data_IF_334523323203
#
_entry.id   IF_334523323203
#
_cell.length_a   1.000
_cell.length_b   1.000
_cell.length_c   1.000
_cell.angle_alpha   90.00
_cell.angle_beta   90.00
_cell.angle_gamma   90.00
#
_symmetry.space_group_name_H-M   'P 1'
#
loop_
_entity.id
_entity.type
_entity.pdbx_description
1 polymer ?
#
# COMPACT_ATOMS: atom_id res chain seq x y z
N UNK A 1 24.99 -79.84 59.56
CA UNK A 1 25.80 -79.37 59.72
C UNK A 1 25.77 -78.64 58.68
N UNK A 2 24.64 -77.68 58.39
CA UNK A 2 24.54 -76.68 57.03
C UNK A 2 23.87 -75.42 57.45
N UNK A 3 24.75 -74.67 56.88
CA UNK A 3 24.26 -73.25 57.40
C UNK A 3 23.53 -72.20 56.43
N UNK A 4 22.51 -71.91 57.08
CA UNK A 4 21.70 -71.11 55.74
C UNK A 4 22.50 -69.21 55.49
N UNK A 5 21.86 -69.73 54.28
CA UNK A 5 22.59 -68.11 53.76
C UNK A 5 21.59 -66.85 54.43
N UNK A 6 21.55 -65.95 54.85
CA UNK A 6 20.87 -64.91 55.08
C UNK A 6 20.00 -64.33 54.35
N UNK A 7 19.17 -63.30 54.46
CA UNK A 7 18.66 -62.40 53.48
C UNK A 7 19.19 -61.12 52.66
N UNK A 8 19.59 -61.00 51.39
CA UNK A 8 19.69 -59.98 50.37
C UNK A 8 19.18 -58.41 50.87
N UNK A 9 19.34 -57.65 50.60
CA UNK A 9 18.75 -56.77 50.71
C UNK A 9 18.95 -55.92 49.30
N UNK A 10 17.62 -55.70 49.00
CA UNK A 10 17.40 -55.57 47.79
C UNK A 10 17.44 -53.83 47.63
N UNK A 11 18.25 -53.18 46.93
CA UNK A 11 18.65 -51.81 46.87
C UNK A 11 17.39 -51.03 45.58
N UNK A 12 16.05 -50.59 46.35
CA UNK A 12 15.93 -49.84 45.38
C UNK A 12 16.43 -48.68 44.46
N UNK A 13 17.01 -48.51 43.57
CA UNK A 13 17.21 -47.44 42.77
C UNK A 13 16.37 -46.39 42.10
N UNK A 14 15.85 -45.24 42.44
CA UNK A 14 15.18 -44.54 42.00
C UNK A 14 15.64 -43.32 41.13
N UNK A 15 15.15 -44.21 39.54
CA UNK A 15 15.69 -43.05 38.83
C UNK A 15 14.92 -41.96 39.04
N UNK A 16 15.05 -40.79 39.11
CA UNK A 16 14.92 -39.13 38.81
C UNK A 16 14.54 -38.98 37.63
N UNK A 17 13.39 -39.04 37.08
CA UNK A 17 13.56 -38.21 35.64
C UNK A 17 13.45 -36.98 35.72
N UNK A 18 14.16 -36.39 35.00
CA UNK A 18 14.64 -34.72 35.09
C UNK A 18 13.45 -34.41 34.33
N UNK A 19 12.38 -34.02 34.51
CA UNK A 19 11.76 -32.96 33.65
C UNK A 19 12.36 -31.38 32.93
N UNK A 20 12.86 -32.00 31.83
CA UNK A 20 13.68 -30.97 31.34
C UNK A 20 12.66 -29.25 30.75
N UNK A 21 12.58 -28.44 31.85
CA UNK A 21 11.60 -27.75 31.15
C UNK A 21 12.35 -26.72 29.78
N UNK A 22 12.00 -27.30 29.06
CA UNK A 22 12.21 -26.60 27.27
C UNK A 22 12.15 -25.22 27.45
N UNK A 23 13.03 -24.69 27.79
CA UNK A 23 13.22 -22.72 28.26
C UNK A 23 12.58 -22.63 26.21
N UNK A 24 11.87 -22.23 26.06
CA UNK A 24 11.59 -21.66 25.01
C UNK A 24 12.97 -20.53 24.50
N UNK A 25 13.68 -20.95 23.12
CA UNK A 25 15.00 -19.57 22.30
C UNK A 25 13.79 -18.75 22.33
N UNK A 26 14.17 -17.57 23.02
CA UNK A 26 13.79 -15.90 22.61
C UNK A 26 13.63 -15.86 21.15
N UNK A 27 11.94 -15.59 21.18
CA UNK A 27 12.31 -15.16 19.53
C UNK A 27 12.86 -13.98 19.16
N UNK A 28 13.92 -13.78 18.64
CA UNK A 28 14.64 -12.62 18.45
C UNK A 28 14.08 -12.17 17.45
N UNK A 29 13.40 -10.63 17.85
CA UNK A 29 11.91 -10.18 16.70
C UNK A 29 13.76 -9.24 16.52
N UNK A 30 14.28 -9.33 15.56
CA UNK A 30 15.05 -8.46 14.15
C UNK A 30 13.69 -7.05 14.45
N UNK A 31 13.97 -6.07 14.87
CA UNK A 31 13.59 -4.65 14.82
C UNK A 31 13.56 -4.55 12.93
N UNK A 32 12.96 -4.28 12.26
CA UNK A 32 13.22 -4.49 11.20
C UNK A 32 13.85 -2.90 10.79
N UNK A 33 14.82 -2.57 9.87
CA UNK A 33 14.88 -1.10 9.94
C UNK A 33 14.01 -0.71 9.42
N UNK A 34 14.16 0.69 9.58
CA UNK A 34 12.90 1.69 8.79
C UNK A 34 13.19 2.06 7.26
N UNK A 35 12.19 2.04 6.82
CA UNK A 35 12.27 2.63 5.42
C UNK A 35 12.82 4.11 5.12
N UNK A 36 13.93 4.07 4.45
CA UNK A 36 14.55 5.55 4.12
C UNK A 36 14.17 6.24 2.99
N UNK A 37 13.93 7.58 2.87
CA UNK A 37 13.61 8.08 1.60
C UNK A 37 14.97 8.34 1.42
N UNK A 38 15.79 8.28 -0.35
CA UNK A 38 16.50 8.89 -0.50
C UNK A 38 16.81 10.25 -0.53
N UNK A 39 17.98 11.00 -0.36
CA UNK A 39 18.07 12.38 -0.81
C UNK A 39 18.43 12.37 -1.88
N UNK A 40 18.38 11.95 -3.29
CA UNK A 40 18.67 12.67 -4.56
C UNK A 40 17.47 12.31 -5.03
N UNK A 41 16.81 13.31 -5.69
CA UNK A 41 15.69 14.15 -6.35
C UNK A 41 15.08 12.68 -7.34
N UNK A 42 16.20 12.68 -8.46
CA UNK A 42 16.09 11.94 -9.32
C UNK A 42 15.73 10.43 -8.80
N UNK A 43 16.51 9.62 -8.03
CA UNK A 43 15.92 8.48 -7.17
C UNK A 43 14.43 8.45 -6.33
N UNK A 44 14.08 9.78 -5.75
CA UNK A 44 12.73 9.53 -5.30
C UNK A 44 11.63 9.59 -6.38
N UNK A 45 12.12 10.67 -7.21
CA UNK A 45 11.13 10.21 -8.51
C UNK A 45 10.86 9.36 -9.14
N UNK A 46 11.83 8.46 -9.48
CA UNK A 46 11.72 7.18 -10.17
C UNK A 46 11.23 6.28 -9.03
N UNK A 47 11.70 6.61 -7.80
CA UNK A 47 11.21 5.16 -7.17
C UNK A 47 9.15 5.41 -6.54
N UNK A 48 8.82 6.52 -6.52
CA UNK A 48 7.97 7.20 -6.23
C UNK A 48 6.95 6.74 -7.27
N UNK A 49 7.42 6.69 -8.62
CA UNK A 49 6.40 6.40 -9.78
C UNK A 49 6.28 5.18 -10.15
N UNK A 50 7.28 4.19 -9.63
CA UNK A 50 7.26 2.98 -9.61
C UNK A 50 6.36 2.02 -8.73
N UNK A 51 6.51 2.93 -7.29
CA UNK A 51 5.73 3.02 -5.89
C UNK A 51 4.24 2.69 -6.25
N UNK A 52 3.95 3.03 -7.41
CA UNK A 52 2.46 3.88 -7.55
C UNK A 52 1.84 2.89 -8.19
N UNK A 53 2.25 1.86 -8.69
CA UNK A 53 1.93 0.81 -9.65
C UNK A 53 1.95 -0.44 -8.68
N UNK A 54 0.46 -1.05 -8.89
CA UNK A 54 0.80 -2.88 -7.94
C UNK A 54 0.27 -3.62 -9.02
N UNK A 55 0.47 -4.56 -8.72
CA UNK A 55 0.35 -6.22 -9.83
C UNK A 55 1.52 -6.14 -10.63
N UNK A 56 1.27 -7.53 -11.33
CA UNK A 56 2.30 -7.90 -12.05
C UNK A 56 2.49 -7.12 -13.27
N UNK A 57 3.81 -7.02 -13.74
CA UNK A 57 4.08 -6.78 -14.49
C UNK A 57 3.63 -6.87 -16.17
N UNK A 58 3.55 -8.73 -15.85
CA UNK A 58 2.85 -9.06 -17.65
C UNK A 58 1.34 -9.21 -17.41
N UNK A 59 0.76 -8.66 -16.38
CA UNK A 59 -1.11 -8.58 -16.38
C UNK A 59 -1.55 -8.40 -17.83
N UNK A 60 -2.30 -8.81 -18.39
CA UNK A 60 -2.69 -8.62 -19.41
C UNK A 60 -3.69 -7.31 -19.36
N UNK A 61 -4.21 -6.74 -18.68
CA UNK A 61 -4.52 -5.29 -18.93
C UNK A 61 -3.89 -4.80 -17.78
N UNK A 62 -4.59 -3.16 -17.87
CA UNK A 62 -4.16 -2.06 -17.32
C UNK A 62 -4.92 -1.27 -16.96
N UNK A 63 -5.35 -1.09 -15.67
CA UNK A 63 -6.17 -0.42 -15.23
C UNK A 63 -5.64 1.12 -14.74
N UNK A 64 -5.87 2.41 -14.80
CA UNK A 64 -5.36 3.60 -14.66
C UNK A 64 -6.54 4.27 -14.21
N UNK A 65 -5.98 4.70 -12.73
CA UNK A 65 -7.15 5.42 -11.80
C UNK A 65 -6.31 6.78 -11.93
N UNK A 66 -7.59 7.93 -12.32
CA UNK A 66 -6.86 9.55 -12.26
C UNK A 66 -8.10 10.15 -10.86
N UNK A 67 -7.10 10.06 -9.64
CA UNK A 67 -7.98 10.81 -8.52
C UNK A 67 -6.98 11.84 -7.59
N UNK A 68 -7.77 12.38 -6.70
CA UNK A 68 -7.67 13.48 -6.12
C UNK A 68 -7.82 12.83 -4.43
N UNK A 69 -7.12 13.04 -3.60
CA UNK A 69 -7.17 12.62 -2.15
C UNK A 69 -8.51 13.17 -1.20
N UNK A 70 -8.10 14.71 -1.72
CA UNK A 70 -9.58 15.75 -1.27
C UNK A 70 -10.34 14.95 -1.93
N UNK A 71 -10.80 14.55 -3.14
CA UNK A 71 -12.49 14.05 -3.58
C UNK A 71 -13.06 13.21 -2.57
N UNK A 72 -14.59 13.57 -2.51
CA UNK A 72 -15.07 12.31 -2.09
C UNK A 72 -15.70 11.48 -2.43
N UNK A 73 -15.93 11.53 -3.78
CA UNK A 73 -16.07 10.15 -4.87
C UNK A 73 -14.77 9.25 -5.12
N UNK A 74 -13.77 9.68 -5.00
CA UNK A 74 -12.07 8.88 -4.87
C UNK A 74 -12.58 8.66 -3.78
N UNK A 75 -12.60 9.36 -2.36
CA UNK A 75 -12.66 8.50 -1.49
C UNK A 75 -13.60 7.32 -0.89
N UNK A 76 -15.07 7.66 -2.13
CA UNK A 76 -16.11 6.69 -2.04
C UNK A 76 -15.58 5.45 -2.74
N UNK A 77 -14.91 5.61 -3.56
CA UNK A 77 -14.20 4.57 -4.60
C UNK A 77 -13.54 3.75 -3.87
N UNK A 78 -12.63 4.56 -3.18
CA UNK A 78 -11.30 3.79 -2.48
C UNK A 78 -11.93 2.82 -1.18
N UNK A 79 -13.07 3.58 -0.63
CA UNK A 79 -13.38 2.85 0.48
C UNK A 79 -14.53 1.84 0.23
N UNK A 80 -15.49 2.23 -0.43
CA UNK A 80 -16.57 0.96 -0.79
C UNK A 80 -15.61 -0.11 -2.00
N UNK A 81 -15.03 0.18 -3.03
CA UNK A 81 -14.97 -0.78 -4.31
C UNK A 81 -12.74 -1.42 -4.42
N UNK A 82 -12.58 -0.50 -4.32
CA UNK A 82 -11.52 -0.30 -4.39
C UNK A 82 -10.48 -1.69 -3.91
N UNK A 83 -10.71 -2.26 -2.63
CA UNK A 83 -10.63 -3.34 -2.31
C UNK A 83 -11.36 -4.76 -3.24
N UNK A 84 -12.18 -4.72 -3.68
CA UNK A 84 -12.60 -6.09 -3.93
C UNK A 84 -12.04 -5.92 -5.78
N UNK A 85 -12.15 -4.64 -6.11
CA UNK A 85 -10.71 -4.84 -7.70
C UNK A 85 -9.60 -5.42 -7.83
N UNK A 86 -8.82 -4.70 -6.33
CA UNK A 86 -7.22 -5.73 -5.82
C UNK A 86 -7.38 -6.71 -5.85
N UNK A 87 -8.59 -7.23 -5.10
CA UNK A 87 -8.55 -9.04 -4.97
C UNK A 87 -8.60 -9.80 -5.96
N UNK A 88 -9.72 -9.12 -6.92
CA UNK A 88 -10.11 -10.21 -8.07
C UNK A 88 -9.18 -10.11 -9.13
N UNK A 89 -9.07 -8.54 -9.14
CA UNK A 89 -8.15 -8.19 -11.08
C UNK A 89 -6.30 -8.31 -10.38
N UNK A 90 -6.05 -7.33 -9.32
CA UNK A 90 -4.60 -7.26 -9.33
C UNK A 90 -4.06 -7.94 -8.28
N UNK A 91 -4.10 -8.79 -7.23
CA UNK A 91 -3.71 -9.73 -6.75
C UNK A 91 -3.82 -11.43 -7.53
N UNK A 92 -4.56 -11.47 -8.37
CA UNK A 92 -4.84 -13.03 -9.42
C UNK A 92 -3.93 -12.58 -10.70
N UNK A 93 -2.97 -11.50 -10.22
CA UNK A 93 -2.28 -11.11 -11.53
C UNK A 93 -3.14 -11.03 -12.78
N UNK A 94 -4.31 -10.48 -13.17
CA UNK A 94 -5.33 -9.95 -14.55
C UNK A 94 -4.87 -8.86 -14.71
N UNK A 95 -4.53 -8.09 -13.57
CA UNK A 95 -4.48 -6.38 -13.83
C UNK A 95 -3.17 -5.93 -13.12
N UNK A 96 -3.18 -4.95 -13.88
CA UNK A 96 -1.45 -4.05 -13.42
C UNK A 96 -2.51 -2.81 -13.29
N UNK A 97 -2.65 -2.06 -11.97
CA UNK A 97 -2.99 -1.03 -11.35
C UNK A 97 -2.40 0.08 -11.06
N UNK A 98 -1.77 1.24 -12.04
CA UNK A 98 -1.53 2.67 -12.20
C UNK A 98 -2.29 3.38 -10.98
N UNK A 99 -1.86 4.33 -9.68
CA UNK A 99 -2.76 5.52 -9.75
C UNK A 99 -1.99 6.78 -10.17
N UNK A 100 -2.88 7.89 -10.59
CA UNK A 100 -2.40 9.14 -11.34
C UNK A 100 -2.68 10.51 -10.39
N UNK A 101 -2.21 11.25 -9.97
CA UNK A 101 -2.76 12.31 -9.15
C UNK A 101 -3.38 13.04 -10.09
N UNK A 102 -4.70 13.73 -9.48
CA UNK A 102 -5.26 15.41 -10.74
C UNK A 102 -5.87 15.93 -9.65
N UNK A 103 -5.17 16.65 -8.89
CA UNK A 103 -5.83 17.66 -7.81
C UNK A 103 -6.53 18.67 -8.61
N UNK A 104 -7.95 18.90 -7.72
CA UNK A 104 -8.94 19.74 -8.34
C UNK A 104 -8.33 21.29 -7.80
N UNK A 105 -8.60 22.37 -8.60
CA UNK A 105 -8.15 23.51 -8.25
C UNK A 105 -8.73 23.94 -6.88
N UNK A 106 -9.79 23.35 -6.53
CA UNK A 106 -10.63 23.82 -5.49
C UNK A 106 -10.81 23.06 -4.34
N UNK A 107 -9.57 22.24 -4.15
CA UNK A 107 -9.06 21.39 -3.24
C UNK A 107 -7.57 21.22 -3.27
N UNK A 108 -7.25 22.50 -1.74
CA UNK A 108 -6.35 23.59 -1.45
C UNK A 108 -5.15 22.21 -0.89
N UNK A 109 -5.31 21.65 -0.68
CA UNK A 109 -4.83 20.49 0.09
C UNK A 109 -4.07 19.09 -0.18
N UNK A 110 -5.05 19.00 -1.51
CA UNK A 110 -5.01 17.90 -2.47
C UNK A 110 -2.79 17.59 -3.14
N UNK A 111 -2.32 18.65 -3.53
CA UNK A 111 -1.23 18.78 -3.45
C UNK A 111 -0.02 18.34 -2.07
N UNK A 112 -0.37 19.32 -1.44
CA UNK A 112 0.65 18.06 0.06
C UNK A 112 0.47 16.61 0.40
N UNK A 113 -1.26 16.49 -0.06
CA UNK A 113 -1.43 15.07 0.46
C UNK A 113 -1.04 13.81 -0.74
N UNK A 114 -0.48 14.62 -2.15
CA UNK A 114 -0.35 13.55 -3.11
C UNK A 114 1.78 13.86 -2.86
N UNK A 115 1.85 15.27 -2.60
CA UNK A 115 3.51 14.72 -2.30
C UNK A 115 3.78 13.61 -1.05
N UNK A 116 3.10 13.59 0.23
CA UNK A 116 3.08 12.62 0.86
C UNK A 116 2.82 11.23 0.90
N UNK A 117 1.86 11.07 -0.22
CA UNK A 117 2.18 9.81 -0.95
C UNK A 117 2.85 9.59 -2.00
N UNK A 118 3.54 10.35 -2.39
CA UNK A 118 4.75 9.95 -3.43
C UNK A 118 6.59 9.87 -2.31
N UNK A 119 6.17 10.78 -1.73
CA UNK A 119 7.73 10.70 -0.43
C UNK A 119 7.57 9.32 0.22
N UNK A 120 6.35 8.61 0.42
CA UNK A 120 6.22 7.10 1.00
C UNK A 120 6.16 6.77 0.18
N UNK A 121 6.00 6.77 -1.40
CA UNK A 121 5.97 5.86 -2.50
C UNK A 121 8.15 5.42 -2.92
N UNK A 122 8.59 6.85 -2.39
CA UNK A 122 10.13 6.94 -2.39
C UNK A 122 10.99 5.96 -1.62
N UNK A 123 10.03 5.43 -0.16
CA UNK A 123 10.45 4.39 0.61
C UNK A 123 9.98 3.01 0.41
N UNK A 124 9.24 3.19 -0.16
CA UNK A 124 8.72 1.83 -0.99
C UNK A 124 7.30 1.70 -0.31
N UNK A 125 6.44 2.85 0.15
CA UNK A 125 4.77 2.87 1.30
C UNK A 125 4.07 3.52 0.99
N UNK A 126 3.91 3.66 -1.09
CA UNK A 126 2.86 4.21 -1.20
C UNK A 126 1.63 3.65 -1.23
N UNK A 127 1.33 2.54 -1.23
CA UNK A 127 0.10 1.80 -1.22
C UNK A 127 -0.53 2.00 0.52
N UNK A 128 0.11 1.64 1.40
CA UNK A 128 0.50 2.53 2.85
C UNK A 128 -0.18 3.60 3.32
N UNK A 129 0.31 4.54 2.64
CA UNK A 129 0.38 5.98 2.77
C UNK A 129 -1.25 6.12 2.03
N UNK A 130 -0.92 6.08 0.40
CA UNK A 130 -2.48 6.68 -0.17
C UNK A 130 -3.80 5.82 0.57
N UNK A 131 -3.65 4.54 1.28
CA UNK A 131 -4.87 3.94 1.88
C UNK A 131 -5.39 5.12 3.35
N UNK A 132 -4.14 5.89 3.84
CA UNK A 132 -3.77 6.50 5.06
C UNK A 132 -4.69 7.91 4.84
N UNK A 133 -4.14 8.49 3.90
CA UNK A 133 -4.71 9.38 3.00
C UNK A 133 -6.30 9.58 2.98
N UNK A 134 -6.72 8.37 2.56
CA UNK A 134 -8.33 8.48 2.40
C UNK A 134 -9.27 8.32 3.47
N UNK A 135 -8.27 7.17 4.45
CA UNK A 135 -8.85 6.77 5.57
C UNK A 135 -9.05 8.14 6.25
N UNK A 136 -8.44 8.57 6.60
CA UNK A 136 -7.92 9.82 7.35
C UNK A 136 -8.23 11.19 7.02
N UNK A 137 -8.87 11.66 5.70
CA UNK A 137 -8.88 12.64 4.87
C UNK A 137 -9.33 13.53 6.38
N UNK A 138 -10.18 13.70 7.16
CA UNK A 138 -11.40 14.45 7.92
C UNK A 138 -10.12 14.99 8.81
N UNK A 139 -9.52 14.68 9.29
CA UNK A 139 -7.99 14.99 10.10
C UNK A 139 -6.65 15.76 9.61
N UNK A 140 -6.12 15.52 8.33
CA UNK A 140 -5.35 16.10 7.27
C UNK A 140 -6.11 17.43 6.84
N UNK A 141 -7.43 17.31 6.16
CA UNK A 141 -7.72 18.25 5.50
C UNK A 141 -8.32 19.38 6.57
N UNK A 142 -8.88 19.37 7.96
CA UNK A 142 -9.07 20.42 8.85
C UNK A 142 -7.68 20.63 9.46
N UNK A 143 -6.42 20.04 9.42
CA UNK A 143 -4.93 19.75 10.26
C UNK A 143 -4.65 21.66 9.82
N UNK A 144 -4.16 22.08 10.49
CA UNK A 144 -3.40 23.59 10.78
C UNK A 144 -1.93 23.63 10.03
N UNK A 145 -1.25 22.26 10.54
CA UNK A 145 -0.19 21.78 9.64
C UNK A 145 -0.23 20.25 9.39
N UNK A 146 -0.82 19.82 8.38
CA UNK A 146 -1.12 17.97 7.73
C UNK A 146 0.52 17.75 7.63
N UNK A 147 2.05 18.79 7.73
CA UNK A 147 2.84 18.11 7.43
C UNK A 147 3.25 16.99 8.51
N UNK A 148 3.36 17.51 9.86
CA UNK A 148 3.44 16.86 10.77
C UNK A 148 2.65 15.48 10.99
N UNK A 149 1.18 15.55 10.71
CA UNK A 149 0.38 14.49 10.84
C UNK A 149 0.69 13.61 9.68
N UNK A 150 1.39 14.10 8.63
CA UNK A 150 1.83 12.87 7.54
C UNK A 150 2.97 12.41 7.83
N UNK A 151 4.22 13.28 8.47
CA UNK A 151 5.60 12.54 9.16
C UNK A 151 4.88 11.70 10.33
N UNK A 152 3.51 11.91 11.11
CA UNK A 152 3.70 10.80 11.99
C UNK A 152 3.11 9.35 11.50
N UNK A 153 1.99 9.39 10.35
CA UNK A 153 1.60 8.59 9.94
C UNK A 153 3.00 7.66 9.06
N UNK A 154 3.31 8.36 8.51
CA UNK A 154 4.92 7.66 7.66
C UNK A 154 5.80 6.95 9.00
N UNK A 155 6.23 7.23 10.37
CA UNK A 155 6.34 6.33 11.43
C UNK A 155 5.84 5.62 11.46
N UNK A 156 4.19 5.76 11.76
CA UNK A 156 3.12 4.33 11.77
C UNK A 156 3.34 3.00 10.65
N UNK A 157 3.49 3.94 9.38
CA UNK A 157 4.23 2.55 8.42
C UNK A 157 5.36 1.96 8.11
N UNK A 158 6.31 2.67 9.24
CA UNK A 158 7.92 2.62 9.42
C UNK A 158 8.94 3.11 8.48
N UNK A 159 8.50 4.30 8.00
CA UNK A 159 9.00 4.99 7.56
C UNK A 159 10.05 6.42 8.84
N UNK A 160 11.64 6.23 8.26
CA UNK A 160 12.59 6.77 8.60
C UNK A 160 11.96 8.77 8.58
N UNK A 161 11.57 9.04 9.69
CA UNK A 161 11.10 10.76 10.01
C UNK A 161 11.65 11.49 9.68
N UNK A 162 12.84 11.67 9.05
CA UNK A 162 13.96 12.80 8.66
C UNK A 162 14.06 13.09 7.62
N UNK A 163 14.17 12.12 6.62
CA UNK A 163 14.37 11.92 5.40
C UNK A 163 12.87 12.06 4.77
N UNK A 164 11.84 11.70 5.13
CA UNK A 164 10.24 11.73 4.62
C UNK A 164 10.34 13.22 5.28
N UNK A 165 9.99 13.61 6.14
CA UNK A 165 10.24 15.32 6.44
C UNK A 165 10.72 16.24 5.32
N UNK A 166 12.10 15.62 5.25
CA UNK A 166 12.97 16.55 4.18
C UNK A 166 12.46 16.29 2.55
N UNK A 167 11.86 15.43 2.29
CA UNK A 167 10.81 14.97 1.02
C UNK A 167 9.74 16.16 0.97
N UNK A 168 8.92 16.16 2.19
CA UNK A 168 7.81 17.04 2.11
C UNK A 168 7.98 18.24 2.57
N UNK A 169 9.30 19.10 2.79
CA UNK A 169 9.42 20.32 2.91
C UNK A 169 9.77 21.01 1.95
N UNK A 170 10.66 20.38 1.27
CA UNK A 170 11.35 20.63 0.06
C UNK A 170 10.31 20.52 -1.08
N UNK A 171 9.65 19.76 -1.34
CA UNK A 171 8.62 19.36 -2.53
C UNK A 171 9.68 18.73 -3.78
N UNK A 172 10.00 17.52 -3.11
CA UNK A 172 10.96 16.93 -3.66
C UNK A 172 10.20 16.13 -4.99
N UNK A 173 9.18 15.49 -4.89
CA UNK A 173 8.21 15.25 -5.55
C UNK A 173 7.27 15.78 -6.54
N UNK A 174 7.28 17.00 -6.48
CA UNK A 174 6.59 17.90 -7.18
C UNK A 174 6.69 17.91 -8.58
N UNK A 175 7.91 17.37 -9.37
CA UNK A 175 7.93 17.19 -10.86
C UNK A 175 6.71 15.90 -11.53
N UNK A 176 6.86 15.22 -10.27
CA UNK A 176 6.30 13.87 -10.63
C UNK A 176 4.69 14.39 -10.40
N UNK A 177 4.06 15.05 -9.72
CA UNK A 177 2.70 15.29 -9.51
C UNK A 177 2.30 16.28 -10.83
N UNK A 178 3.26 17.42 -11.04
CA UNK A 178 3.06 18.46 -12.10
C UNK A 178 3.08 17.51 -13.50
N UNK A 179 3.81 16.20 -13.57
CA UNK A 179 3.83 15.59 -14.81
C UNK A 179 2.66 15.45 -14.99
N UNK A 180 1.94 14.51 -13.88
CA UNK A 180 0.41 14.17 -14.11
C UNK A 180 -0.34 14.66 -14.33
N UNK A 181 -0.53 15.58 -13.65
CA UNK A 181 -1.83 16.61 -14.10
C UNK A 181 -1.71 17.14 -15.21
N UNK A 182 -0.48 17.48 -15.69
CA UNK A 182 -0.30 17.69 -17.37
C UNK A 182 -0.72 16.86 -18.24
N UNK A 183 -0.48 15.34 -17.80
CA UNK A 183 -0.75 14.37 -18.71
C UNK A 183 -2.80 14.17 -18.68
N UNK A 184 -3.09 13.92 -17.27
CA UNK A 184 -4.55 14.49 -17.42
C UNK A 184 -5.33 15.09 -17.85
N UNK A 185 -4.64 16.62 -18.13
CA UNK A 185 -5.49 17.67 -18.62
C UNK A 185 -5.47 17.01 -19.82
N UNK A 186 -4.17 16.69 -20.34
CA UNK A 186 -3.64 16.91 -22.32
C UNK A 186 -4.69 15.82 -22.91
N UNK A 187 -4.98 14.59 -21.54
CA UNK A 187 -5.98 14.13 -21.93
C UNK A 187 -7.35 14.03 -22.00
N UNK A 188 -7.54 15.28 -22.02
CA UNK A 188 -9.31 15.85 -21.80
C UNK A 188 -10.00 15.30 -20.27
N UNK A 189 -9.55 15.30 -19.38
CA UNK A 189 -9.68 14.38 -17.91
C UNK A 189 -9.96 15.61 -17.34
N UNK A 190 -11.18 15.92 -17.16
CA UNK A 190 -11.79 17.36 -16.39
C UNK A 190 -12.23 16.61 -14.84
N UNK A 191 -12.72 15.77 -14.47
CA UNK A 191 -13.20 15.24 -12.76
C UNK A 191 -12.68 14.31 -13.05
N UNK A 192 -12.68 14.13 -11.12
CA UNK A 192 -12.14 12.76 -10.58
C UNK A 192 -13.18 11.73 -9.71
N UNK A 193 -13.27 10.54 -9.34
CA UNK A 193 -12.22 9.48 -10.00
C UNK A 193 -12.58 9.69 -11.70
N UNK A 194 -11.34 8.74 -12.67
CA UNK A 194 -12.08 8.79 -14.08
C UNK A 194 -11.00 7.51 -13.46
N UNK A 195 -11.49 6.25 -14.51
CA UNK A 195 -10.51 5.18 -14.69
C UNK A 195 -10.70 4.62 -16.11
N UNK A 196 -9.23 4.48 -16.96
CA UNK A 196 -9.12 3.88 -17.91
C UNK A 196 -9.00 2.42 -17.70
N UNK A 197 -9.51 1.44 -18.64
CA UNK A 197 -9.93 -0.19 -18.23
C UNK A 197 -9.23 -0.56 -19.50
N UNK A 198 -8.11 -1.26 -19.60
CA UNK A 198 -6.97 -1.77 -20.91
C UNK A 198 -6.27 -0.51 -21.60
N UNK A 199 -7.35 -0.46 -22.81
CA UNK A 199 -6.58 0.61 -23.31
C UNK A 199 -7.52 1.73 -23.95
N UNK A 200 -8.72 1.54 -23.78
CA UNK A 200 -9.47 2.90 -24.31
C UNK A 200 -10.94 2.85 -23.05
N UNK A 201 -10.93 1.79 -22.34
CA UNK A 201 -12.69 1.69 -21.59
C UNK A 201 -12.66 2.72 -20.51
N UNK A 202 -13.36 3.85 -21.03
CA UNK A 202 -13.25 5.18 -19.88
C UNK A 202 -14.74 4.85 -18.71
N UNK A 203 -14.09 4.80 -17.79
CA UNK A 203 -15.27 5.08 -16.36
C UNK A 203 -15.09 6.37 -16.24
N UNK A 204 -16.15 7.11 -15.65
CA UNK A 204 -16.48 8.24 -15.30
C UNK A 204 -16.96 8.38 -13.76
N UNK A 205 -16.07 9.15 -12.96
CA UNK A 205 -16.82 9.23 -11.49
C UNK A 205 -17.16 7.35 -10.42
N UNK A 206 -17.55 7.80 -10.04
CA UNK A 206 -18.16 6.69 -8.82
C UNK A 206 -19.48 5.65 -9.67
N UNK A 207 -19.36 4.55 -9.85
CA UNK A 207 -20.03 3.37 -10.07
C UNK A 207 -20.26 2.53 -9.13
N UNK A 208 -21.15 1.74 -9.49
CA UNK A 208 -21.28 0.36 -8.62
C UNK A 208 -20.04 -0.79 -8.80
N UNK A 209 -20.03 -1.60 -7.65
CA UNK A 209 -18.98 -2.39 -7.94
C UNK A 209 -19.50 -3.35 -9.17
N UNK A 210 -20.61 -4.01 -9.51
CA UNK A 210 -21.17 -4.64 -10.17
C UNK A 210 -20.87 -4.14 -11.80
N UNK A 211 -21.03 -2.72 -11.50
CA UNK A 211 -20.70 -1.85 -13.30
C UNK A 211 -18.94 -1.66 -13.43
N UNK A 212 -18.62 -1.60 -12.38
CA UNK A 212 -16.96 -1.42 -12.42
C UNK A 212 -16.71 -2.73 -13.22
N UNK A 213 -17.00 -4.17 -12.33
CA UNK A 213 -16.31 -5.45 -12.79
C UNK A 213 -16.80 -5.98 -13.77
N UNK A 214 -18.32 -5.35 -14.33
CA UNK A 214 -18.54 -5.49 -15.86
C UNK A 214 -17.86 -5.10 -16.66
N UNK A 215 -17.27 -3.34 -16.40
CA UNK A 215 -16.54 -2.91 -17.64
C UNK A 215 -15.04 -3.57 -17.45
N UNK A 216 -14.50 -3.88 -16.58
CA UNK A 216 -12.87 -5.46 -16.66
C UNK A 216 -13.23 -6.36 -17.57
N UNK A 217 -13.98 -6.80 -16.82
CA UNK A 217 -14.65 -8.55 -17.41
C UNK A 217 -14.97 -8.19 -18.79
N UNK A 218 -15.58 -7.44 -19.77
CA UNK A 218 -15.68 -7.03 -20.78
C UNK A 218 -14.44 -6.51 -22.00
N UNK A 219 -13.68 -5.86 -21.12
CA UNK A 219 -12.12 -5.78 -21.92
C UNK A 219 -11.32 -7.20 -21.58
N UNK A 220 -11.39 -7.82 -20.85
CA UNK A 220 -10.99 -9.24 -21.13
C UNK A 220 -11.72 -10.30 -22.07
N UNK A 221 -13.28 -10.05 -22.12
CA UNK A 221 -14.05 -11.42 -23.25
C UNK A 221 -13.51 -10.40 -24.29
N UNK A 222 -13.55 -9.18 -24.56
CA UNK A 222 -13.00 -8.62 -25.96
C UNK A 222 -11.39 -8.64 -26.54
N UNK A 223 -10.42 -9.56 -25.70
CA UNK A 223 -8.97 -9.95 -25.27
C UNK A 223 -8.85 -11.41 -25.71
N UNK A 224 -10.54 -12.20 -25.45
CA UNK A 224 -10.12 -13.58 -25.51
C UNK A 224 -9.19 -14.35 -23.86
N UNK A 225 -9.95 -13.29 -23.09
CA UNK A 225 -9.13 -13.79 -21.58
C UNK A 225 -10.81 -14.39 -21.15
N UNK A 226 -9.92 -15.02 -20.39
CA UNK A 226 -10.93 -15.46 -18.57
C UNK A 226 -11.28 -14.83 -17.88
N UNK A 227 -12.63 -14.57 -17.51
CA UNK A 227 -13.06 -13.09 -16.15
C UNK A 227 -12.78 -14.30 -15.10
N UNK A 228 -12.81 -13.28 -13.93
CA UNK A 228 -12.37 -14.42 -12.33
C UNK A 228 -13.73 -14.59 -11.74
#
# INVERSE_FOLDING_TARGET
MTRAPGPGRLFLTISLLGLGLAFGRPVNVSAQEPYVVPADQEVVLQRADRARVKGDSAAPIRIVEISDFECPYCRQFHLESARTIDSLYVQSGIARYLWISFPNSTHPRAWPAVEAAFCAGAAGRFWAMHDIMFERVDQWKSAVDPVSLFVQWAVEIGIEAQGYEYCLRNDVPAPLQVADYDSALRSGIASTPFFVVGDSLAIRGVVSIERFRSAIDSVLIARGLETP
#
